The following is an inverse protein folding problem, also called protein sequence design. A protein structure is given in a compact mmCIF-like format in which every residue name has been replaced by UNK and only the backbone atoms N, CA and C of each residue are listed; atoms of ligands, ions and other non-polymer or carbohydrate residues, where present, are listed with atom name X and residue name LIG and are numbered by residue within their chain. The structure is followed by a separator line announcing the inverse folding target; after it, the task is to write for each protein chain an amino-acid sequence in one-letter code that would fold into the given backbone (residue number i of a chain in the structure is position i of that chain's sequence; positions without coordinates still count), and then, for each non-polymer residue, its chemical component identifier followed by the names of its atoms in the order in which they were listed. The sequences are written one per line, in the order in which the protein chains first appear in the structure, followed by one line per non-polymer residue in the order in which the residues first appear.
data_IF_023579083308
#
_entry.id   IF_023579083308
#
_cell.length_a   1.000
_cell.length_b   1.000
_cell.length_c   1.000
_cell.angle_alpha   90.00
_cell.angle_beta   90.00
_cell.angle_gamma   90.00
#
_symmetry.space_group_name_H-M   'P 1'
#
loop_
_entity.id
_entity.type
_entity.pdbx_description
1 polymer ?
#
# COMPACT_ATOMS: atom_id res chain seq x y z
N UNK A 1 15.33 -3.74 13.34
CA UNK A 1 16.37 -3.53 12.20
C UNK A 1 15.23 -2.61 11.14
N UNK A 2 14.08 -2.89 11.00
CA UNK A 2 13.23 -2.45 10.21
C UNK A 2 13.78 -0.31 9.94
N UNK A 3 13.26 0.27 11.09
CA UNK A 3 13.42 1.76 11.12
C UNK A 3 15.25 2.41 10.55
N UNK A 4 16.35 1.66 11.05
CA UNK A 4 17.33 1.66 10.68
C UNK A 4 17.79 1.57 9.20
N UNK A 5 17.27 0.27 8.64
CA UNK A 5 17.12 0.51 7.09
C UNK A 5 16.52 1.61 6.40
N UNK A 6 15.18 1.80 6.95
CA UNK A 6 14.33 3.45 6.14
C UNK A 6 15.23 4.38 6.68
N UNK A 7 15.82 4.41 7.85
CA UNK A 7 16.70 6.08 7.64
C UNK A 7 17.82 6.43 7.16
N UNK A 8 18.32 4.90 7.03
CA UNK A 8 20.01 4.73 5.68
C UNK A 8 19.35 4.90 4.14
N UNK A 9 18.24 4.78 3.79
CA UNK A 9 17.46 4.67 2.54
C UNK A 9 16.85 6.46 2.58
N UNK A 10 16.42 6.97 3.25
CA UNK A 10 16.04 8.50 3.75
C UNK A 10 16.83 9.27 3.69
N UNK A 11 18.30 8.89 4.37
CA UNK A 11 19.01 9.63 4.06
C UNK A 11 19.49 11.09 3.15
N UNK A 12 19.21 10.02 1.75
CA UNK A 12 19.60 10.93 1.08
C UNK A 12 18.61 11.61 0.15
N UNK A 13 17.51 11.77 0.85
CA UNK A 13 16.10 12.70 0.24
C UNK A 13 16.16 14.21 1.01
N UNK A 14 15.98 14.86 0.40
CA UNK A 14 15.54 16.36 1.88
C UNK A 14 14.12 16.44 1.95
N UNK A 15 13.88 15.89 3.50
CA UNK A 15 12.19 15.64 3.91
C UNK A 15 12.77 16.24 5.46
N UNK A 16 11.78 16.18 5.86
CA UNK A 16 11.57 16.67 7.25
C UNK A 16 10.32 15.86 7.92
N UNK A 17 10.22 15.63 9.07
CA UNK A 17 9.36 14.28 10.04
C UNK A 17 8.88 15.16 10.14
N UNK A 18 7.64 15.55 10.25
CA UNK A 18 6.13 16.22 10.60
C UNK A 18 5.11 15.11 10.96
N UNK A 19 4.35 15.36 12.04
CA UNK A 19 3.11 14.24 12.78
C UNK A 19 2.45 15.19 12.42
N UNK A 20 1.50 14.65 11.53
CA UNK A 20 -0.28 15.02 10.89
C UNK A 20 -1.14 14.43 11.62
N UNK A 21 -2.20 15.20 12.22
CA UNK A 21 -2.85 14.19 13.02
C UNK A 21 -4.14 13.56 12.29
N UNK A 22 -5.11 12.82 12.12
CA UNK A 22 -6.06 11.87 11.48
C UNK A 22 -6.40 12.84 10.26
N UNK A 23 -7.85 14.09 11.16
CA UNK A 23 -8.10 14.66 9.47
C UNK A 23 -7.17 15.34 8.24
N UNK A 24 -5.51 15.22 8.45
CA UNK A 24 -5.04 15.94 7.57
C UNK A 24 -4.36 14.13 6.61
N UNK A 25 -4.71 13.12 7.14
CA UNK A 25 -4.14 12.25 6.70
C UNK A 25 -6.12 11.08 5.77
N UNK A 26 -6.76 12.31 5.67
CA UNK A 26 -7.85 11.55 4.79
C UNK A 26 -7.53 10.84 3.21
N UNK A 27 -6.94 12.14 2.63
CA UNK A 27 -6.53 11.67 1.17
C UNK A 27 -5.33 10.30 1.35
N UNK A 28 -4.39 10.46 1.68
CA UNK A 28 -3.70 8.62 2.02
C UNK A 28 -4.15 7.69 2.85
N UNK A 29 -5.52 7.61 3.12
CA UNK A 29 -5.81 6.31 4.06
C UNK A 29 -7.14 6.42 3.04
N UNK A 30 -7.71 7.46 1.63
CA UNK A 30 -8.22 6.43 0.96
C UNK A 30 -7.68 5.97 -0.37
N UNK A 31 -6.54 6.84 -0.48
CA UNK A 31 -5.86 5.75 -2.00
C UNK A 31 -5.03 4.50 -1.02
N UNK A 32 -4.78 4.31 0.28
CA UNK A 32 -4.52 3.33 0.91
C UNK A 32 -5.61 2.00 0.67
N UNK A 33 -7.19 2.49 1.40
CA UNK A 33 -8.11 1.68 0.86
C UNK A 33 -8.13 1.11 -0.61
N UNK A 34 -7.79 2.14 -1.75
CA UNK A 34 -8.26 1.77 -2.88
C UNK A 34 -7.40 0.60 -3.67
N UNK A 35 -5.78 0.76 -3.54
CA UNK A 35 -5.09 -0.60 -3.61
C UNK A 35 -5.75 -1.58 -2.79
N UNK A 36 -5.60 -2.31 -2.54
CA UNK A 36 -6.17 -3.26 -1.01
C UNK A 36 -7.59 -3.78 -1.87
N UNK A 37 -8.24 -2.76 -1.95
CA UNK A 37 -9.86 -3.41 -2.87
C UNK A 37 -9.22 -3.75 -4.35
N UNK A 38 -8.08 -2.95 -5.18
CA UNK A 38 -7.56 -3.78 -6.25
C UNK A 38 -7.49 -5.37 -6.37
N UNK A 39 -6.68 -5.14 -5.32
CA UNK A 39 -5.31 -6.42 -5.00
C UNK A 39 -6.52 -7.65 -4.83
N UNK A 40 -7.48 -7.20 -3.61
CA UNK A 40 -8.76 -8.17 -3.77
C UNK A 40 -9.54 -8.81 -4.99
N UNK A 41 -9.60 -7.39 -5.44
CA UNK A 41 -10.51 -8.43 -7.15
C UNK A 41 -9.86 -9.03 -7.94
N UNK A 42 -8.53 -8.48 -8.22
CA UNK A 42 -7.50 -9.34 -8.73
C UNK A 42 -7.01 -10.94 -8.68
N UNK A 43 -7.09 -11.32 -6.77
CA UNK A 43 -6.99 -12.68 -6.22
C UNK A 43 -8.53 -12.99 -6.73
N UNK A 44 -9.59 -12.48 -6.51
CA UNK A 44 -10.95 -13.17 -7.17
C UNK A 44 -11.17 -13.40 -8.52
N UNK A 45 -10.55 -12.53 -9.30
CA UNK A 45 -9.81 -12.91 -10.53
C UNK A 45 -9.65 -14.07 -11.12
N UNK A 46 -8.39 -13.81 -10.56
CA UNK A 46 -7.43 -15.29 -10.78
C UNK A 46 -8.09 -16.47 -10.28
N UNK A 47 -8.58 -16.61 -8.54
CA UNK A 47 -9.86 -17.96 -8.27
C UNK A 47 -10.34 -18.53 -9.72
N UNK A 48 -10.86 -17.17 -10.52
CA UNK A 48 -11.92 -17.34 -11.30
C UNK A 48 -11.64 -18.32 -12.34
N UNK A 49 -10.34 -17.55 -13.07
CA UNK A 49 -9.98 -17.97 -13.80
C UNK A 49 -9.22 -19.74 -13.53
N UNK A 50 -8.64 -19.85 -12.58
CA UNK A 50 -8.55 -21.34 -11.91
C UNK A 50 -9.12 -22.22 -12.03
N UNK A 51 -10.83 -21.87 -11.65
CA UNK A 51 -12.03 -22.83 -11.35
C UNK A 51 -12.18 -23.33 -12.86
N UNK A 52 -12.02 -21.75 -14.04
CA UNK A 52 -11.84 -22.45 -15.07
C UNK A 52 -11.14 -22.66 -15.89
N UNK A 53 -9.97 -23.15 -15.54
CA UNK A 53 -8.33 -23.65 -16.32
C UNK A 53 -9.07 -24.79 -17.27
N UNK A 54 -9.58 -25.98 -16.21
CA UNK A 54 -9.62 -27.12 -16.10
C UNK A 54 -10.71 -27.69 -17.13
N UNK A 55 -12.07 -26.37 -17.37
CA UNK A 55 -12.93 -27.12 -18.21
C UNK A 55 -12.58 -26.97 -19.79
#
# INVERSE_FOLDING_TARGET
MRQRRWLEFLKDYDFELSYHPGKANVVADALSRKSLHMSSLMVKELELIEEFRDL
#
